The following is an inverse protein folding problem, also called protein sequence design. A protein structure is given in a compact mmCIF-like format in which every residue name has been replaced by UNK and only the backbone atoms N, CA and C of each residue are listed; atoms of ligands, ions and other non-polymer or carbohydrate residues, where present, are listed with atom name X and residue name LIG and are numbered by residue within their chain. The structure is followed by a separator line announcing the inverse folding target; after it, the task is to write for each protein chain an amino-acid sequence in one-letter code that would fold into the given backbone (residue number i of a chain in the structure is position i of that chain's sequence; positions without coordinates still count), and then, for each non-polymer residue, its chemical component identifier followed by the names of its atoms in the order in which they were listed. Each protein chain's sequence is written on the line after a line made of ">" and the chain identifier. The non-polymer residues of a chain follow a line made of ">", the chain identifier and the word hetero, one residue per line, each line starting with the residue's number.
data_IF_103197657532
#
_entry.id   IF_103197657532
#
_cell.length_a   1.000
_cell.length_b   1.000
_cell.length_c   1.000
_cell.angle_alpha   90.00
_cell.angle_beta   90.00
_cell.angle_gamma   90.00
#
_symmetry.space_group_name_H-M   'P 1'
#
loop_
_entity.id
_entity.type
_entity.pdbx_description
1 polymer ?
#
# COMPACT_ATOMS: atom_id res chain seq x y z
N UNK A 1 6.28 -3.29 82.83
CA UNK A 1 5.91 -3.76 81.81
C UNK A 1 5.15 -3.10 81.06
N UNK A 2 4.91 -2.34 80.34
CA UNK A 2 4.03 -1.34 79.40
C UNK A 2 3.79 -2.20 77.89
N UNK A 3 3.14 -2.44 77.35
CA UNK A 3 2.59 -3.72 76.31
C UNK A 3 2.22 -1.91 75.47
N UNK A 4 2.82 -1.56 74.47
CA UNK A 4 2.29 -0.81 73.68
C UNK A 4 1.84 -1.34 72.44
N UNK A 5 0.16 -1.51 71.87
CA UNK A 5 -0.17 -2.48 71.38
C UNK A 5 -0.40 -0.70 70.07
N UNK A 6 0.57 -0.99 69.22
CA UNK A 6 0.14 -0.15 67.60
C UNK A 6 -1.55 -0.79 67.21
N UNK A 7 -2.11 0.64 67.38
CA UNK A 7 -3.34 0.62 66.41
C UNK A 7 -2.81 0.62 64.90
N UNK A 8 -2.97 -0.46 64.00
CA UNK A 8 -2.42 0.31 62.47
C UNK A 8 -4.14 0.60 61.86
N UNK A 9 -4.35 1.39 61.66
CA UNK A 9 -5.55 1.84 60.71
C UNK A 9 -5.32 1.28 59.31
N UNK A 10 -5.71 0.50 58.86
CA UNK A 10 -6.11 0.73 57.22
C UNK A 10 -7.00 1.27 56.77
N UNK A 11 -6.70 2.20 55.83
CA UNK A 11 -7.55 3.77 54.98
C UNK A 11 -7.89 2.38 54.00
N UNK A 12 -9.07 2.17 54.01
CA UNK A 12 -9.57 1.31 52.72
C UNK A 12 -10.06 2.87 51.56
N UNK A 13 -9.35 2.97 50.24
CA UNK A 13 -9.41 3.73 49.57
C UNK A 13 -10.43 2.93 48.38
N UNK A 14 -11.73 3.30 48.55
CA UNK A 14 -12.28 2.50 47.66
C UNK A 14 -11.94 3.06 46.22
N UNK A 15 -11.84 2.48 45.29
CA UNK A 15 -11.37 2.08 43.80
C UNK A 15 -12.59 2.03 42.99
N UNK A 16 -13.27 2.98 42.83
CA UNK A 16 -14.31 3.03 41.74
C UNK A 16 -13.57 2.67 40.77
N UNK A 17 -13.73 1.92 39.73
CA UNK A 17 -13.38 1.42 38.59
C UNK A 17 -14.31 2.94 37.64
N UNK A 18 -14.01 3.43 36.74
CA UNK A 18 -14.83 4.51 36.05
C UNK A 18 -14.70 3.76 34.97
N UNK A 19 -15.32 2.25 34.45
CA UNK A 19 -15.55 2.28 33.39
C UNK A 19 -16.42 3.27 32.52
N UNK A 20 -15.99 4.41 31.69
CA UNK A 20 -16.31 5.07 30.97
C UNK A 20 -16.53 4.03 29.99
N UNK A 21 -18.16 3.92 29.52
CA UNK A 21 -18.25 3.29 28.25
C UNK A 21 -17.59 3.83 27.03
N UNK A 22 -16.16 3.51 26.38
CA UNK A 22 -15.44 4.08 25.40
C UNK A 22 -16.53 3.58 24.34
N UNK A 23 -17.40 4.77 23.80
CA UNK A 23 -18.14 4.66 22.76
C UNK A 23 -17.28 4.52 21.76
N UNK A 24 -16.88 3.31 20.81
CA UNK A 24 -16.91 3.24 19.86
C UNK A 24 -17.25 3.97 18.61
N UNK A 25 -16.45 5.53 18.59
CA UNK A 25 -16.52 6.09 17.36
C UNK A 25 -16.21 4.78 16.13
N UNK A 26 -17.02 4.62 15.66
CA UNK A 26 -17.51 3.92 14.43
C UNK A 26 -16.74 4.83 13.52
N UNK A 27 -15.08 4.67 13.17
CA UNK A 27 -14.50 5.54 12.53
C UNK A 27 -14.79 4.63 10.75
N UNK A 28 -15.86 5.01 10.23
CA UNK A 28 -15.99 5.22 9.45
C UNK A 28 -15.20 5.54 8.00
N UNK A 29 -14.08 4.50 7.80
CA UNK A 29 -13.11 5.23 6.85
C UNK A 29 -13.75 5.96 5.95
N UNK A 30 -13.82 7.03 5.74
CA UNK A 30 -13.92 8.07 4.57
C UNK A 30 -14.13 7.24 3.53
N UNK A 31 -15.20 6.07 2.47
CA UNK A 31 -15.18 5.48 1.44
C UNK A 31 -14.39 7.12 0.32
N UNK A 32 -13.36 6.35 -0.62
CA UNK A 32 -12.20 7.37 -1.33
C UNK A 32 -13.67 7.88 -2.07
N UNK A 33 -13.73 9.21 -2.02
CA UNK A 33 -14.84 9.98 -3.02
C UNK A 33 -14.01 9.71 -4.41
N UNK A 34 -14.83 9.49 -5.62
CA UNK A 34 -14.12 9.54 -6.91
C UNK A 34 -13.37 10.51 -7.53
N UNK A 35 -13.21 11.71 -6.70
CA UNK A 35 -12.81 13.03 -6.63
C UNK A 35 -11.00 13.03 -5.88
N UNK A 36 -11.14 11.97 -5.16
CA UNK A 36 -9.49 11.85 -4.53
C UNK A 36 -9.06 11.04 -5.67
N UNK A 37 -9.86 10.13 -6.25
CA UNK A 37 -8.90 9.26 -7.32
C UNK A 37 -8.92 10.10 -8.43
N UNK A 38 -9.44 10.73 -8.93
CA UNK A 38 -9.19 11.89 -10.02
C UNK A 38 -8.25 12.50 -9.98
N UNK A 39 -8.05 13.51 -8.83
CA UNK A 39 -6.60 14.21 -8.47
C UNK A 39 -5.44 13.52 -8.70
N UNK A 40 -5.41 12.21 -8.18
CA UNK A 40 -4.38 11.19 -8.30
C UNK A 40 -3.89 11.24 -9.65
N UNK A 41 -5.00 11.09 -10.27
CA UNK A 41 -4.98 10.06 -11.94
C UNK A 41 -4.65 11.35 -13.12
N UNK A 42 -5.43 12.62 -12.94
CA UNK A 42 -5.23 13.55 -13.72
C UNK A 42 -3.92 14.21 -13.83
N UNK A 43 -3.43 13.89 -12.80
CA UNK A 43 -1.69 14.45 -13.28
C UNK A 43 -1.29 13.42 -14.46
N UNK A 44 -1.86 12.17 -15.00
CA UNK A 44 -1.35 11.53 -16.17
C UNK A 44 -1.88 11.49 -17.18
N UNK A 45 -2.73 12.69 -17.66
CA UNK A 45 -3.40 13.07 -18.84
C UNK A 45 -3.28 14.29 -18.84
N UNK A 46 -2.58 14.60 -19.77
CA UNK A 46 -3.03 16.53 -20.15
C UNK A 46 -4.09 16.83 -20.92
N UNK A 47 -5.71 15.53 -21.04
CA UNK A 47 -6.86 16.31 -21.83
C UNK A 47 -8.04 15.78 -20.84
N UNK A 48 -7.39 15.34 -19.68
CA UNK A 48 -8.92 15.09 -18.74
C UNK A 48 -9.61 13.92 -19.17
N UNK A 49 -8.88 13.19 -20.31
CA UNK A 49 -9.21 11.77 -20.37
C UNK A 49 -8.95 10.61 -19.43
N UNK A 50 -9.82 9.73 -18.89
CA UNK A 50 -9.70 8.92 -17.81
C UNK A 50 -8.56 7.55 -17.99
N UNK A 51 -7.76 7.99 -17.21
CA UNK A 51 -6.43 6.73 -17.68
C UNK A 51 -7.00 5.30 -17.63
N UNK A 52 -6.37 4.40 -18.45
CA UNK A 52 -6.72 3.54 -18.29
C UNK A 52 -5.91 2.58 -17.81
N UNK A 53 -6.63 1.66 -16.94
CA UNK A 53 -5.52 0.85 -15.80
C UNK A 53 -6.41 -0.57 -15.30
N UNK A 54 -4.47 -1.55 -15.66
CA UNK A 54 -5.03 -2.67 -15.40
C UNK A 54 -3.93 -3.06 -14.29
N UNK A 55 -4.15 -4.33 -14.65
CA UNK A 55 -3.58 -5.00 -13.09
C UNK A 55 -3.36 -6.73 -13.27
N UNK A 56 -2.70 -7.07 -12.98
CA UNK A 56 -2.60 -8.43 -13.05
C UNK A 56 -1.47 -9.06 -11.85
N UNK A 57 -2.16 -10.24 -11.34
CA UNK A 57 -1.11 -11.09 -9.91
C UNK A 57 -0.26 -12.22 -10.17
N UNK A 58 0.50 -12.53 -10.28
CA UNK A 58 1.46 -14.15 -10.53
C UNK A 58 2.23 -14.59 -9.33
N UNK A 59 2.12 -15.58 -9.25
CA UNK A 59 2.69 -16.45 -8.35
C UNK A 59 4.67 -16.47 -8.80
N UNK A 60 5.20 -15.88 -7.81
CA UNK A 60 6.91 -15.71 -7.80
C UNK A 60 6.82 -16.44 -6.23
N UNK A 61 8.65 -17.46 -6.69
CA UNK A 61 9.20 -17.83 -5.60
C UNK A 61 9.46 -17.21 -4.42
N UNK A 62 9.94 -16.43 -4.39
CA UNK A 62 10.20 -15.40 -2.69
C UNK A 62 9.99 -13.98 -4.04
N UNK A 63 10.21 -12.83 -2.51
CA UNK A 63 9.69 -11.32 -2.74
C UNK A 63 11.39 -10.81 -3.44
N UNK A 64 12.23 -11.27 -2.94
CA UNK A 64 13.61 -10.78 -3.73
C UNK A 64 13.87 -10.89 -4.76
N UNK A 65 13.96 -12.44 -5.62
CA UNK A 65 13.67 -12.88 -6.86
C UNK A 65 12.28 -11.75 -7.77
N UNK A 66 11.35 -11.59 -6.98
CA UNK A 66 10.51 -10.78 -7.84
C UNK A 66 11.08 -9.83 -8.02
N UNK A 67 11.54 -8.65 -6.94
CA UNK A 67 12.13 -7.18 -7.32
C UNK A 67 13.29 -7.47 -8.12
N UNK A 68 13.96 -8.17 -8.37
CA UNK A 68 14.89 -8.42 -9.09
C UNK A 68 14.68 -8.51 -10.80
N UNK A 69 13.44 -9.51 -10.62
CA UNK A 69 13.10 -9.54 -11.98
C UNK A 69 12.23 -8.17 -12.15
N UNK A 70 11.81 -8.30 -11.48
CA UNK A 70 10.76 -6.58 -11.79
C UNK A 70 11.45 -5.87 -12.59
N UNK A 71 12.84 -5.11 -11.90
CA UNK A 71 13.58 -3.97 -11.67
C UNK A 71 14.51 -4.21 -13.22
N UNK A 72 14.67 -5.71 -13.37
CA UNK A 72 15.11 -5.96 -14.80
C UNK A 72 14.41 -5.67 -15.69
N UNK A 73 13.30 -6.13 -15.73
CA UNK A 73 12.70 -5.88 -16.46
C UNK A 73 11.67 -4.41 -17.33
N UNK A 74 11.97 -3.56 -16.04
CA UNK A 74 11.62 -2.56 -16.18
C UNK A 74 13.10 -1.37 -16.86
N UNK A 75 13.94 -1.84 -16.43
CA UNK A 75 15.34 -1.50 -17.34
C UNK A 75 15.42 -1.79 -18.71
N UNK A 76 15.03 -3.16 -19.10
CA UNK A 76 14.58 -3.61 -20.63
C UNK A 76 14.03 -2.98 -21.27
N UNK A 77 12.39 -2.51 -20.59
CA UNK A 77 11.35 -1.95 -21.22
C UNK A 77 12.02 -0.17 -21.40
N UNK A 78 12.99 0.06 -20.79
CA UNK A 78 13.62 1.75 -21.12
C UNK A 78 13.13 2.82 -20.18
N UNK A 79 12.28 1.84 -18.87
CA UNK A 79 11.82 2.99 -17.63
C UNK A 79 12.51 3.71 -17.28
N UNK A 80 12.10 5.08 -16.93
CA UNK A 80 12.75 5.95 -16.27
C UNK A 80 11.86 6.29 -14.78
N UNK A 81 12.55 7.09 -14.20
CA UNK A 81 12.27 7.68 -12.51
C UNK A 81 12.04 5.98 -12.00
N UNK A 82 12.96 5.38 -12.20
CA UNK A 82 12.78 4.07 -11.19
C UNK A 82 13.29 4.06 -9.87
N UNK A 83 12.12 3.89 -8.85
CA UNK A 83 12.14 4.47 -7.34
C UNK A 83 11.97 3.07 -6.83
N UNK A 84 12.59 2.57 -5.74
CA UNK A 84 11.84 1.85 -5.20
C UNK A 84 11.06 2.37 -4.33
N UNK A 85 9.83 2.69 -4.14
CA UNK A 85 9.20 3.40 -2.71
C UNK A 85 9.17 2.85 -1.61
N UNK A 86 9.30 1.80 -1.37
CA UNK A 86 9.62 0.92 -0.39
C UNK A 86 9.82 -0.71 -0.77
N UNK A 87 10.47 -1.18 0.39
CA UNK A 87 11.68 -2.70 -0.05
C UNK A 87 11.01 -3.58 -0.74
N UNK A 88 9.67 -3.39 -1.20
CA UNK A 88 8.93 -4.57 -1.75
C UNK A 88 8.27 -4.42 -3.29
N UNK A 89 8.45 -2.96 -4.05
CA UNK A 89 7.69 -2.29 -4.74
C UNK A 89 9.03 -1.73 -5.80
N UNK A 90 8.90 -2.20 -6.69
CA UNK A 90 9.50 -1.13 -8.34
C UNK A 90 8.24 -0.40 -8.81
N UNK A 91 9.05 0.65 -9.09
CA UNK A 91 8.27 1.51 -9.82
C UNK A 91 8.54 2.47 -11.08
N UNK A 92 8.26 2.67 -12.43
CA UNK A 92 8.72 3.52 -13.47
C UNK A 92 7.54 3.65 -14.73
N UNK A 93 8.08 4.70 -14.96
CA UNK A 93 7.53 5.34 -16.48
C UNK A 93 8.45 4.56 -17.52
N UNK A 94 7.05 4.36 -18.45
CA UNK A 94 7.56 3.47 -19.45
C UNK A 94 6.36 3.95 -20.75
N UNK A 95 7.28 5.04 -21.39
CA UNK A 95 6.71 6.19 -22.14
C UNK A 95 6.05 7.11 -21.41
N UNK A 96 4.95 7.53 -21.78
CA UNK A 96 3.78 8.40 -21.10
C UNK A 96 2.93 7.57 -19.52
N UNK A 97 3.11 5.87 -19.46
CA UNK A 97 2.80 4.88 -19.21
C UNK A 97 3.54 4.65 -17.61
N UNK A 98 2.14 4.72 -16.36
CA UNK A 98 3.40 4.58 -15.18
C UNK A 98 3.11 3.07 -14.84
N UNK A 99 3.93 2.78 -14.56
CA UNK A 99 3.95 0.89 -14.04
C UNK A 99 4.51 0.74 -12.50
N UNK A 100 4.04 -0.32 -11.90
CA UNK A 100 4.17 -0.64 -10.52
C UNK A 100 4.02 -2.01 -10.31
N UNK A 101 5.63 -2.73 -10.33
CA UNK A 101 5.44 -4.08 -9.55
C UNK A 101 5.52 -4.15 -7.83
N UNK A 102 4.38 -4.80 -7.32
CA UNK A 102 4.71 -5.00 -5.63
C UNK A 102 4.79 -6.62 -5.92
N UNK A 103 5.87 -6.62 -5.08
CA UNK A 103 6.35 -8.23 -4.38
C UNK A 103 5.71 -7.93 -3.39
N UNK A 104 4.44 -9.13 -2.89
CA UNK A 104 4.27 -9.19 -1.36
C UNK A 104 3.39 -11.19 -1.44
N UNK A 105 4.03 -11.59 0.17
CA UNK A 105 3.42 -13.35 0.15
C UNK A 105 3.49 -14.37 -1.22
N UNK A 106 4.74 -13.86 -1.52
CA UNK A 106 5.22 -14.79 -3.09
C UNK A 106 4.50 -14.70 -4.21
N UNK A 107 3.77 -13.28 -4.48
CA UNK A 107 3.22 -12.70 -5.45
C UNK A 107 3.96 -11.57 -6.01
N UNK A 108 3.68 -11.20 -7.20
CA UNK A 108 4.13 -10.11 -7.92
C UNK A 108 2.52 -9.52 -8.46
N UNK A 109 2.32 -8.26 -8.10
CA UNK A 109 1.09 -7.58 -8.37
C UNK A 109 1.75 -6.54 -9.27
N UNK A 110 0.85 -6.73 -10.53
CA UNK A 110 1.52 -5.90 -11.79
C UNK A 110 0.39 -4.77 -11.84
N UNK A 111 0.76 -3.50 -11.94
CA UNK A 111 -0.49 -2.19 -12.25
C UNK A 111 0.18 -1.20 -13.30
N UNK A 112 -0.54 -1.18 -14.17
CA UNK A 112 0.12 0.03 -15.14
C UNK A 112 -1.38 0.81 -15.42
N UNK A 113 -1.24 1.61 -15.91
CA UNK A 113 -1.86 3.04 -15.63
C UNK A 113 -1.48 4.24 -17.26
N UNK A 114 -1.95 4.39 -17.66
CA UNK A 114 -1.79 5.23 -19.11
C UNK A 114 -3.09 6.23 -19.71
N UNK A 115 -2.83 6.27 -21.18
CA UNK A 115 -3.64 6.85 -21.69
C UNK A 115 -4.88 6.03 -22.59
N UNK A 116 -3.81 5.11 -23.02
CA UNK A 116 -4.29 3.68 -23.90
C UNK A 116 -4.58 2.44 -23.19
N UNK A 117 -5.56 1.78 -23.23
CA UNK A 117 -6.25 0.94 -22.70
C UNK A 117 -5.57 -0.03 -23.26
N UNK A 118 -5.04 -0.30 -24.69
CA UNK A 118 -4.17 -1.29 -25.47
C UNK A 118 -2.63 -1.19 -25.19
N UNK A 119 -2.04 0.05 -25.31
CA UNK A 119 -0.76 0.41 -24.99
C UNK A 119 -0.41 -0.35 -23.19
N UNK A 120 -1.30 0.38 -22.15
CA UNK A 120 -1.20 -0.45 -20.59
C UNK A 120 -1.18 -1.78 -20.92
N UNK A 121 -2.30 -2.68 -21.26
CA UNK A 121 -2.35 -4.04 -21.50
C UNK A 121 -1.60 -4.43 -21.94
N UNK A 122 -0.72 -4.31 -23.51
CA UNK A 122 0.80 -4.17 -23.87
C UNK A 122 2.22 -4.21 -22.52
N UNK A 123 2.12 -3.09 -22.20
CA UNK A 123 3.00 -3.10 -21.14
C UNK A 123 2.80 -4.28 -19.71
N UNK A 124 1.73 -4.41 -19.86
CA UNK A 124 1.46 -5.49 -18.51
C UNK A 124 1.59 -6.50 -19.24
N UNK A 125 1.54 -6.94 -20.15
CA UNK A 125 1.83 -8.39 -20.89
C UNK A 125 3.45 -8.65 -20.64
N UNK A 126 4.19 -7.35 -20.91
CA UNK A 126 5.64 -7.87 -21.20
C UNK A 126 6.22 -8.01 -19.66
N UNK A 127 5.83 -6.80 -18.80
CA UNK A 127 5.99 -7.20 -17.55
C UNK A 127 6.04 -8.50 -17.01
N UNK A 128 5.11 -9.02 -17.45
CA UNK A 128 4.22 -10.69 -16.55
C UNK A 128 5.20 -11.65 -17.22
N UNK A 129 5.82 -10.82 -18.59
CA UNK A 129 6.86 -12.37 -19.02
C UNK A 129 8.16 -12.23 -18.22
N UNK A 130 8.58 -11.60 -16.96
CA UNK A 130 9.61 -11.62 -16.29
C UNK A 130 9.19 -12.90 -15.23
N UNK A 131 7.71 -12.93 -14.58
CA UNK A 131 7.49 -14.05 -13.71
C UNK A 131 7.17 -15.08 -14.01
#
# INVERSE_FOLDING_TARGET
>A
MINNVLLAAAVAIPVTPLCAPILAEEVTSPKPTPAVMTGFVGGLTSEGIPPSLTYTEVAVANNIACRNAARAKFFELGARGMSPSDENAQFGVIGQNHASVWCRENRAFIVVAGESFDTVQEIRKEIRKAF
#
